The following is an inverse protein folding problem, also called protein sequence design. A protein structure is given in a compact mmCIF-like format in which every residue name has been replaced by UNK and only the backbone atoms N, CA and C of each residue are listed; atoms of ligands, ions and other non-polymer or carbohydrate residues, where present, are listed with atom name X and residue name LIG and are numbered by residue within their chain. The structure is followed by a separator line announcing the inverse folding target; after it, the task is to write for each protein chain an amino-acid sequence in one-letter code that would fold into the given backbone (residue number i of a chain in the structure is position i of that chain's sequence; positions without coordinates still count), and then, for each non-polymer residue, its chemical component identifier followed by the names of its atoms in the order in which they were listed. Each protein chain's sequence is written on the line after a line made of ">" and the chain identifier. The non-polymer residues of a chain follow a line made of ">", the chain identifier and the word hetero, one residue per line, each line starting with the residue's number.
data_IF_459469709738
#
_entry.id   IF_459469709738
#
_cell.length_a   1.000
_cell.length_b   1.000
_cell.length_c   1.000
_cell.angle_alpha   90.00
_cell.angle_beta   90.00
_cell.angle_gamma   90.00
#
_symmetry.space_group_name_H-M   'P 1'
#
loop_
_entity.id
_entity.type
_entity.pdbx_description
1 polymer ?
#
# COMPACT_ATOMS: atom_id res chain seq x y z
N UNK A 1 -10.23 -8.27 -13.03
CA UNK A 1 -9.56 -8.04 -11.83
C UNK A 1 -10.28 -7.21 -10.91
N UNK A 2 -11.30 -6.34 -10.97
CA UNK A 2 -11.78 -5.68 -10.00
C UNK A 2 -13.02 -6.25 -9.16
N UNK A 3 -13.54 -7.70 -9.24
CA UNK A 3 -13.90 -8.60 -8.74
C UNK A 3 -13.13 -9.19 -7.80
N UNK A 4 -11.67 -9.65 -7.99
CA UNK A 4 -10.57 -10.07 -7.51
C UNK A 4 -9.80 -9.17 -6.13
N UNK A 5 -10.13 -7.81 -6.41
CA UNK A 5 -9.93 -6.74 -5.30
C UNK A 5 -10.74 -6.79 -4.54
N UNK A 6 -12.15 -6.62 -4.79
CA UNK A 6 -13.22 -6.46 -3.83
C UNK A 6 -13.57 -7.83 -3.12
N UNK A 7 -13.28 -8.99 -3.63
CA UNK A 7 -13.10 -9.97 -2.76
C UNK A 7 -11.43 -10.12 -1.84
N UNK A 8 -10.62 -9.92 -2.24
CA UNK A 8 -9.59 -9.75 -1.29
C UNK A 8 -9.79 -8.24 -0.20
N UNK A 9 -9.84 -7.63 -0.56
CA UNK A 9 -10.29 -6.44 -0.12
C UNK A 9 -11.62 -6.97 1.42
N UNK A 10 -12.65 -7.58 1.14
CA UNK A 10 -13.42 -8.50 2.09
C UNK A 10 -12.73 -9.06 2.90
N UNK A 11 -11.84 -10.29 2.00
CA UNK A 11 -11.28 -10.77 2.98
C UNK A 11 -10.07 -10.58 4.09
N UNK A 12 -9.47 -9.43 4.17
CA UNK A 12 -9.04 -8.78 4.86
C UNK A 12 -9.45 -7.96 5.72
N UNK A 13 -10.88 -7.08 5.77
CA UNK A 13 -11.78 -6.19 6.27
C UNK A 13 -11.47 -4.90 6.05
N UNK A 14 -11.17 -4.73 4.76
CA UNK A 14 -10.42 -3.56 4.15
C UNK A 14 -11.66 -2.15 3.56
N UNK A 15 -11.99 -1.40 4.53
CA UNK A 15 -12.50 -0.17 4.56
C UNK A 15 -12.47 0.11 3.40
N UNK A 16 -12.93 1.38 2.84
CA UNK A 16 -13.37 2.05 1.49
C UNK A 16 -12.37 2.97 1.26
N UNK A 17 -11.85 3.34 2.33
CA UNK A 17 -10.49 4.49 2.49
C UNK A 17 -9.36 3.38 2.27
N UNK A 18 -9.19 2.43 3.30
CA UNK A 18 -7.74 1.48 2.66
C UNK A 18 -7.30 0.82 1.81
N UNK A 19 -8.71 0.96 0.89
CA UNK A 19 -9.13 0.07 -0.28
C UNK A 19 -8.46 1.48 -1.68
N UNK A 20 -8.71 2.98 -1.35
CA UNK A 20 -8.54 3.62 -2.01
C UNK A 20 -7.09 3.84 -1.74
N UNK A 21 -6.47 3.76 -0.83
CA UNK A 21 -5.18 3.94 -0.37
C UNK A 21 -4.12 2.93 -0.56
N UNK A 22 -4.86 1.79 -0.74
CA UNK A 22 -4.12 0.35 -1.21
C UNK A 22 -3.51 0.82 -3.02
N UNK A 23 -4.92 0.84 -3.20
CA UNK A 23 -4.79 1.27 -5.41
C UNK A 23 -3.80 2.77 -5.60
N UNK A 24 -3.98 3.60 -4.55
CA UNK A 24 -2.70 4.45 -4.42
C UNK A 24 -1.43 3.96 -4.54
N UNK A 25 -1.39 3.47 -3.11
CA UNK A 25 0.28 3.02 -3.06
C UNK A 25 0.51 2.20 -4.36
N UNK A 26 -0.54 1.46 -5.02
CA UNK A 26 -0.05 0.41 -6.41
C UNK A 26 0.40 1.44 -7.50
N UNK A 27 -0.02 2.56 -7.44
CA UNK A 27 0.17 3.52 -8.54
C UNK A 27 0.96 4.38 -8.59
N UNK A 28 1.72 4.83 -7.42
CA UNK A 28 2.75 5.55 -6.69
C UNK A 28 4.02 4.44 -6.95
N UNK A 29 4.02 3.33 -6.56
CA UNK A 29 5.23 1.81 -6.24
C UNK A 29 5.36 2.08 -8.29
N UNK A 30 3.92 1.78 -9.06
CA UNK A 30 4.31 1.76 -10.56
C UNK A 30 4.77 2.83 -10.97
N UNK A 31 5.23 4.19 -10.63
CA UNK A 31 5.25 5.57 -10.89
C UNK A 31 4.73 6.02 -11.85
N UNK A 32 3.17 5.58 -11.78
CA UNK A 32 2.10 6.64 -12.67
C UNK A 32 1.37 7.44 -11.88
N UNK A 33 2.23 7.53 -10.80
CA UNK A 33 1.13 9.02 -9.77
C UNK A 33 0.72 10.15 -11.02
N UNK A 34 2.00 10.69 -11.27
CA UNK A 34 1.51 11.94 -12.86
C UNK A 34 0.55 11.41 -13.23
N UNK A 35 0.17 10.37 -13.80
CA UNK A 35 -0.25 10.34 -15.01
C UNK A 35 -1.92 10.00 -14.25
N UNK A 36 -2.05 9.39 -13.41
CA UNK A 36 -3.39 9.46 -12.71
C UNK A 36 -3.99 10.75 -11.77
N UNK A 37 -2.81 11.46 -11.17
CA UNK A 37 -2.79 13.09 -11.38
C UNK A 37 -3.50 14.00 -12.00
N UNK A 38 -3.05 13.45 -13.44
CA UNK A 38 -3.48 14.41 -14.94
C UNK A 38 -4.84 13.83 -14.86
N UNK A 39 -5.16 12.62 -15.05
CA UNK A 39 -6.18 11.80 -15.24
C UNK A 39 -7.31 12.36 -13.90
N UNK A 40 -7.05 12.94 -13.21
CA UNK A 40 -8.17 13.43 -12.30
C UNK A 40 -8.10 14.58 -11.67
N UNK A 41 -7.20 15.32 -13.45
CA UNK A 41 -7.41 17.28 -13.11
C UNK A 41 -8.29 17.84 -13.73
N UNK A 42 -9.50 18.35 -12.89
CA UNK A 42 -10.53 18.78 -12.82
C UNK A 42 -11.65 17.97 -12.71
N UNK A 43 -11.34 16.26 -12.21
CA UNK A 43 -12.66 15.68 -11.69
C UNK A 43 -12.61 15.37 -9.99
N UNK A 44 -13.87 15.86 -9.62
CA UNK A 44 -13.78 16.10 -8.09
C UNK A 44 -14.23 14.40 -7.92
N UNK A 45 -13.32 13.32 -7.74
CA UNK A 45 -13.97 11.83 -7.03
C UNK A 45 -13.86 11.45 -5.68
N UNK A 46 -14.42 10.73 -5.22
CA UNK A 46 -14.58 10.70 -3.89
C UNK A 46 -15.28 9.20 -3.19
N UNK A 47 -14.75 8.64 -2.67
CA UNK A 47 -15.10 7.16 -1.90
C UNK A 47 -14.95 6.22 -3.03
N UNK A 48 -16.61 5.79 -2.90
CA UNK A 48 -16.75 4.09 -4.32
C UNK A 48 -16.00 4.45 -5.74
N UNK A 49 -16.63 6.03 -6.39
CA UNK A 49 -16.29 6.40 -7.43
C UNK A 49 -14.98 6.58 -7.82
N UNK A 50 -13.88 7.40 -6.85
CA UNK A 50 -12.55 7.29 -6.87
C UNK A 50 -11.82 5.88 -7.10
N UNK A 51 -12.34 4.83 -6.02
CA UNK A 51 -12.05 3.57 -6.07
C UNK A 51 -11.89 2.99 -7.17
N UNK A 52 -13.16 3.07 -8.33
CA UNK A 52 -13.71 2.70 -9.37
C UNK A 52 -13.01 3.49 -10.31
N UNK A 53 -12.41 4.40 -10.44
CA UNK A 53 -11.78 5.12 -10.89
C UNK A 53 -10.61 4.48 -11.15
N UNK A 54 -9.79 4.47 -10.02
CA UNK A 54 -8.51 4.09 -9.90
C UNK A 54 -8.16 2.38 -10.39
N UNK A 55 -9.62 1.85 -10.36
CA UNK A 55 -9.21 0.67 -10.80
C UNK A 55 -9.37 0.22 -12.27
N UNK A 56 -10.31 1.40 -12.91
CA UNK A 56 -10.24 1.54 -14.46
C UNK A 56 -8.86 1.56 -14.89
N UNK A 57 -8.19 2.92 -14.21
CA UNK A 57 -7.03 3.42 -14.57
C UNK A 57 -5.76 2.24 -14.85
N UNK A 58 -5.68 1.20 -13.48
CA UNK A 58 -5.16 0.50 -13.54
C UNK A 58 -5.01 -0.74 -14.35
N UNK A 59 -6.54 -0.97 -14.69
CA UNK A 59 -7.27 -2.02 -15.61
C UNK A 59 -6.77 -1.47 -17.21
N UNK A 60 -6.86 -0.47 -17.60
CA UNK A 60 -6.59 0.17 -19.02
C UNK A 60 -4.88 0.04 -19.21
N UNK A 61 -3.98 0.82 -18.07
CA UNK A 61 -2.87 0.46 -18.38
C UNK A 61 -1.95 -0.77 -18.43
N UNK A 62 -2.71 -2.01 -18.29
CA UNK A 62 -2.33 -3.41 -18.74
C UNK A 62 -1.03 -3.48 -17.66
N UNK A 63 -1.16 -2.94 -16.71
CA UNK A 63 -0.94 -3.79 -14.98
C UNK A 63 -1.24 -4.80 -14.03
N UNK A 64 -2.22 -5.25 -15.09
CA UNK A 64 -3.18 -6.65 -13.79
C UNK A 64 -1.98 -7.65 -13.77
N UNK A 65 -1.61 -7.82 -14.02
CA UNK A 65 -0.44 -9.01 -13.34
C UNK A 65 0.39 -8.24 -12.61
N UNK A 66 1.02 -7.67 -12.42
CA UNK A 66 1.34 -6.53 -11.43
C UNK A 66 0.40 -6.17 -9.97
N UNK A 67 -0.35 -5.96 -10.29
CA UNK A 67 -0.99 -5.92 -9.87
C UNK A 67 -1.69 -7.09 -8.85
N UNK A 68 -1.98 -7.89 -9.45
CA UNK A 68 -2.20 -9.64 -8.92
C UNK A 68 -1.03 -9.64 -7.79
N UNK A 69 -0.20 -9.22 -8.00
CA UNK A 69 1.08 -9.61 -7.31
C UNK A 69 1.19 -9.11 -6.31
N UNK A 70 0.80 -7.58 -5.85
CA UNK A 70 1.06 -6.96 -5.28
C UNK A 70 -0.50 -6.99 -4.00
N UNK A 71 -1.32 -7.48 -4.69
CA UNK A 71 -2.60 -7.82 -3.87
C UNK A 71 -2.20 -9.23 -3.03
N UNK A 72 -1.69 -10.44 -3.48
CA UNK A 72 -1.08 -11.18 -2.79
C UNK A 72 -0.26 -10.68 -2.01
N UNK A 73 0.57 -9.96 -2.15
CA UNK A 73 1.61 -9.97 -0.84
C UNK A 73 0.56 -9.10 0.03
N UNK A 74 -0.15 -8.47 -0.03
CA UNK A 74 -0.88 -7.92 1.27
C UNK A 74 -1.58 -8.80 1.83
N UNK A 75 -1.88 -10.35 1.09
CA UNK A 75 -2.53 -11.63 1.81
C UNK A 75 -1.32 -12.05 2.69
N UNK A 76 -1.45 -12.09 4.43
CA UNK A 76 -0.48 -12.74 5.43
C UNK A 76 -0.51 -14.33 5.42
N UNK A 77 0.58 -14.29 5.03
CA UNK A 77 1.18 -15.92 4.97
C UNK A 77 0.21 -16.16 6.17
N UNK A 78 -0.52 -17.51 5.97
CA UNK A 78 -1.54 -18.24 6.71
C UNK A 78 -0.16 -18.71 7.61
N UNK A 79 -0.19 -18.54 9.09
CA UNK A 79 0.76 -19.18 10.29
C UNK A 79 0.83 -20.32 9.78
N UNK A 80 1.69 -21.54 9.23
CA UNK A 80 1.98 -22.56 9.21
C UNK A 80 1.68 -22.86 10.85
N UNK A 81 0.93 -23.64 10.84
CA UNK A 81 0.86 -24.68 12.36
C UNK A 81 2.20 -25.79 12.46
N UNK A 82 3.21 -24.97 12.14
CA UNK A 82 4.65 -26.55 12.09
C UNK A 82 3.84 -26.86 13.28
N UNK A 83 3.31 -28.07 13.55
CA UNK A 83 3.48 -29.15 15.14
C UNK A 83 4.69 -29.43 14.12
N UNK A 84 5.41 -30.64 15.56
CA UNK A 84 6.56 -30.89 15.21
C UNK A 84 7.92 -30.08 14.90
N UNK A 85 9.48 -30.20 15.58
CA UNK A 85 9.80 -30.70 16.55
C UNK A 85 11.39 -30.52 16.58
N UNK A 86 11.92 -30.28 17.49
CA UNK A 86 13.20 -29.46 18.04
C UNK A 86 14.17 -30.19 17.07
N UNK A 87 15.51 -29.10 16.66
CA UNK A 87 16.65 -29.28 16.52
C UNK A 87 17.61 -27.95 16.08
N UNK A 88 18.81 -27.57 16.82
CA UNK A 88 19.54 -26.88 16.47
C UNK A 88 19.20 -25.57 16.52
N UNK A 89 19.26 -24.60 18.20
CA UNK A 89 20.01 -23.34 17.90
C UNK A 89 21.28 -23.55 18.87
N UNK A 90 22.52 -22.73 18.87
CA UNK A 90 21.89 -20.94 18.36
C UNK A 90 22.78 -20.51 17.87
N UNK A 91 22.36 -19.26 17.26
CA UNK A 91 23.36 -17.95 16.96
C UNK A 91 22.61 -16.90 16.98
N UNK A 92 22.49 -15.68 18.22
CA UNK A 92 22.20 -15.01 18.37
C UNK A 92 21.92 -13.39 17.35
N UNK A 93 20.99 -12.77 17.08
CA UNK A 93 20.68 -11.55 17.02
C UNK A 93 19.63 -10.96 17.94
N UNK A 94 19.69 -9.96 18.34
CA UNK A 94 18.33 -9.32 18.87
C UNK A 94 17.58 -8.65 18.21
N UNK A 95 15.94 -8.88 18.20
CA UNK A 95 15.21 -7.98 17.67
C UNK A 95 15.22 -6.64 17.63
N UNK A 96 15.41 -6.23 16.41
CA UNK A 96 15.32 -4.62 16.13
C UNK A 96 13.50 -4.59 16.14
N UNK A 97 13.06 -4.13 16.71
CA UNK A 97 11.45 -3.35 17.27
C UNK A 97 11.23 -3.01 15.87
N UNK A 98 9.83 -3.43 15.54
CA UNK A 98 8.81 -2.86 14.74
C UNK A 98 8.59 -1.63 14.98
N UNK A 99 9.19 -0.46 13.95
CA UNK A 99 8.68 0.46 13.80
C UNK A 99 7.81 0.89 12.51
N UNK A 100 6.79 0.84 12.17
CA UNK A 100 5.67 0.97 10.80
C UNK A 100 5.36 1.83 11.64
N UNK A 101 5.89 3.21 11.43
CA UNK A 101 4.95 4.49 11.92
C UNK A 101 6.21 5.64 10.32
N UNK A 102 4.83 6.19 9.59
CA UNK A 102 5.13 7.44 9.23
C UNK A 102 5.66 7.72 7.72
N UNK A 103 5.22 7.84 6.90
CA UNK A 103 5.52 8.23 5.55
C UNK A 103 5.03 9.95 5.71
N UNK A 104 5.11 10.20 6.26
CA UNK A 104 4.48 11.38 7.20
C UNK A 104 5.91 12.65 7.25
N UNK A 105 6.84 11.72 7.66
CA UNK A 105 7.77 12.44 7.55
C UNK A 105 8.70 13.55 6.90
N UNK A 106 8.92 13.84 5.77
CA UNK A 106 9.33 14.92 4.66
C UNK A 106 9.06 16.11 4.53
N UNK A 107 7.69 16.49 5.62
CA UNK A 107 7.43 18.11 5.65
C UNK A 107 8.00 18.85 6.40
N UNK A 108 8.86 18.81 7.50
CA UNK A 108 9.48 19.84 8.45
C UNK A 108 10.91 19.89 8.28
N UNK A 109 11.70 20.16 6.82
CA UNK A 109 12.78 20.77 6.99
C UNK A 109 12.71 21.72 6.08
N UNK A 110 12.28 22.87 6.50
CA UNK A 110 13.06 24.15 5.87
C UNK A 110 12.23 25.15 7.25
N UNK A 111 13.29 26.24 8.11
CA UNK A 111 13.40 27.36 8.87
C UNK A 111 14.41 27.13 9.87
N UNK A 112 15.58 26.80 9.92
CA UNK A 112 16.84 27.24 10.27
C UNK A 112 17.40 28.54 10.01
N UNK A 113 16.94 29.54 11.30
CA UNK A 113 17.67 30.75 10.61
C UNK A 113 17.66 32.32 11.88
N UNK A 114 18.73 32.31 12.60
CA UNK A 114 18.47 32.99 14.06
C UNK A 114 18.31 34.37 14.21
N UNK A 115 18.15 34.64 15.18
CA UNK A 115 18.33 36.02 15.78
C UNK A 115 19.20 36.27 17.17
N UNK A 116 20.16 37.44 17.19
CA UNK A 116 21.75 37.48 18.28
C UNK A 116 20.40 38.20 19.37
N UNK A 117 21.50 38.34 20.49
CA UNK A 117 20.75 39.02 21.87
C UNK A 117 20.48 40.11 21.77
#
# INVERSE_FOLDING_TARGET
>A
MEAQFIRIAGELGWDLDTQIAKLEEFVAAAGRDAEWQEELRGRRLHGAALRDALLQFVARSGYSGAFTRFMLAQIPPAPRAVKESPAAAPVAAPPAVARRNGLFGWLRRRGNSPAPR
#
